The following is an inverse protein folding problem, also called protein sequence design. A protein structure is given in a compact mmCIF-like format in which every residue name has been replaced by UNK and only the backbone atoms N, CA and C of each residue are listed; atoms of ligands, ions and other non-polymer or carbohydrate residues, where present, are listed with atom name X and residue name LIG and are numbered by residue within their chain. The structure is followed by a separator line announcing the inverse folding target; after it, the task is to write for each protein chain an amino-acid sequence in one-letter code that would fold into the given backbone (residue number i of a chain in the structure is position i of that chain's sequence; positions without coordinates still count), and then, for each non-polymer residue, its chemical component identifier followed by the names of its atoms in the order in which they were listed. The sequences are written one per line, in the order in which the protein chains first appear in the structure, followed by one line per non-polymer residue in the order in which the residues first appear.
data_IF_929954451212
#
_entry.id   IF_929954451212
#
_cell.length_a   1.000
_cell.length_b   1.000
_cell.length_c   1.000
_cell.angle_alpha   90.00
_cell.angle_beta   90.00
_cell.angle_gamma   90.00
#
_symmetry.space_group_name_H-M   'P 1'
#
loop_
_entity.id
_entity.type
_entity.pdbx_description
1 polymer ?
#
# COMPACT_ATOMS: atom_id res chain seq x y z
N UNK A 1 2.94 -4.07 -21.63
CA UNK A 1 1.49 -3.39 -22.07
C UNK A 1 1.48 -1.84 -21.92
N UNK A 2 1.97 -1.63 -21.35
CA UNK A 2 2.14 -0.13 -21.01
C UNK A 2 3.23 0.79 -21.79
N UNK A 3 4.49 -0.23 -21.37
CA UNK A 3 6.00 0.48 -21.72
C UNK A 3 5.73 -0.13 -23.21
N UNK A 4 5.63 -1.38 -24.17
CA UNK A 4 5.39 -1.35 -25.06
C UNK A 4 4.72 -0.69 -26.00
N UNK A 5 3.54 -0.23 -25.69
CA UNK A 5 2.55 0.71 -25.94
C UNK A 5 3.02 2.10 -26.31
N UNK A 6 3.47 2.74 -25.36
CA UNK A 6 3.75 3.99 -25.23
C UNK A 6 5.11 4.75 -25.41
N UNK A 7 6.26 3.64 -24.60
CA UNK A 7 7.21 3.97 -24.53
C UNK A 7 7.31 5.30 -23.85
N UNK A 8 7.27 5.46 -22.95
CA UNK A 8 6.95 6.59 -21.78
C UNK A 8 7.71 6.08 -20.62
N UNK A 9 8.15 7.01 -19.54
CA UNK A 9 8.32 6.79 -18.52
C UNK A 9 7.12 6.40 -17.85
N UNK A 10 7.34 5.74 -16.48
CA UNK A 10 5.92 4.98 -15.80
C UNK A 10 6.52 5.59 -14.66
N UNK A 11 5.01 5.50 -13.99
CA UNK A 11 5.08 6.45 -12.58
C UNK A 11 3.92 5.11 -11.57
N UNK A 12 4.50 4.47 -10.96
CA UNK A 12 3.48 3.73 -10.00
C UNK A 12 3.04 4.69 -8.89
N UNK A 13 1.99 5.67 -9.21
CA UNK A 13 1.68 6.48 -7.91
C UNK A 13 0.83 5.68 -7.40
N UNK A 14 0.60 4.54 -7.28
CA UNK A 14 -0.33 4.14 -6.09
C UNK A 14 -0.24 2.31 -6.22
N UNK A 15 0.31 1.61 -4.96
CA UNK A 15 -0.05 -0.14 -4.78
C UNK A 15 -0.40 0.69 -3.32
N UNK A 16 -0.92 -0.51 -2.80
CA UNK A 16 -1.28 -0.90 -1.35
C UNK A 16 -2.37 -2.16 -1.16
N UNK A 17 -2.48 -2.59 -0.08
CA UNK A 17 -3.24 -3.73 0.50
C UNK A 17 -4.26 -3.47 1.77
N UNK A 18 -5.52 -3.44 1.42
CA UNK A 18 -5.96 -3.10 1.98
C UNK A 18 -6.60 -4.68 3.16
N UNK A 19 -6.15 -4.29 4.79
CA UNK A 19 -6.56 -5.28 5.66
C UNK A 19 -6.99 -4.37 7.06
N UNK A 20 -7.32 -5.44 7.38
CA UNK A 20 -7.82 -5.31 8.90
C UNK A 20 -6.67 -6.02 9.83
N UNK A 21 -6.53 -4.94 10.59
CA UNK A 21 -4.78 -4.81 11.62
C UNK A 21 -5.37 -5.16 12.96
N UNK A 22 -4.52 -5.81 13.83
CA UNK A 22 -5.28 -6.15 15.05
C UNK A 22 -4.05 -6.00 15.86
N UNK A 23 -4.13 -5.83 17.05
CA UNK A 23 -2.60 -5.32 18.11
C UNK A 23 -2.78 -6.60 18.63
N UNK A 24 -0.92 -6.98 18.97
CA UNK A 24 -0.51 -7.84 19.61
C UNK A 24 -0.97 -7.69 21.31
N UNK A 25 -0.26 -8.69 21.93
CA UNK A 25 -0.23 -8.65 23.47
C UNK A 25 0.54 -7.40 23.91
N UNK A 26 1.77 -7.26 22.70
CA UNK A 26 2.47 -5.65 23.34
C UNK A 26 1.90 -4.64 22.66
N UNK A 27 0.48 -4.35 22.33
CA UNK A 27 0.46 -3.34 21.62
C UNK A 27 0.68 -3.00 20.11
N UNK A 28 1.42 -3.71 19.68
CA UNK A 28 2.46 -3.33 18.28
C UNK A 28 1.33 -4.16 17.62
N UNK A 29 1.19 -3.79 15.85
CA UNK A 29 0.19 -4.33 14.88
C UNK A 29 1.73 -5.04 13.92
N UNK A 30 1.22 -6.48 14.22
CA UNK A 30 2.47 -7.08 13.33
C UNK A 30 1.68 -7.28 11.62
N UNK A 31 1.95 -6.65 10.69
CA UNK A 31 1.26 -6.50 9.43
C UNK A 31 2.12 -7.39 8.70
N UNK A 32 2.81 -8.54 8.58
CA UNK A 32 3.62 -9.07 7.45
C UNK A 32 2.77 -9.59 6.42
N UNK A 33 1.63 -9.09 6.54
CA UNK A 33 1.03 -9.77 5.21
C UNK A 33 1.18 -8.59 4.17
N UNK A 34 1.00 -7.57 4.56
CA UNK A 34 1.07 -5.85 3.96
C UNK A 34 2.64 -5.72 3.44
N UNK A 35 3.78 -6.69 4.62
CA UNK A 35 5.12 -6.45 4.30
C UNK A 35 5.44 -6.64 3.08
N UNK A 36 4.68 -8.31 2.85
CA UNK A 36 5.01 -9.48 2.15
C UNK A 36 4.07 -9.10 0.66
N UNK A 37 3.04 -8.26 1.07
CA UNK A 37 2.38 -7.89 -0.33
C UNK A 37 2.84 -7.09 -1.41
N UNK A 38 3.96 -5.72 -0.50
CA UNK A 38 4.45 -4.60 -1.12
C UNK A 38 5.52 -5.29 -1.41
N UNK A 39 6.21 -6.06 -0.73
CA UNK A 39 7.97 -6.85 -1.17
C UNK A 39 7.59 -7.79 -2.60
N UNK A 40 7.10 -8.35 -2.43
CA UNK A 40 5.92 -9.23 -3.78
C UNK A 40 6.03 -7.97 -4.90
N UNK A 41 5.37 -6.84 -5.01
CA UNK A 41 5.43 -5.92 -5.80
C UNK A 41 6.15 -4.84 -6.40
N UNK A 42 7.28 -5.01 -5.42
CA UNK A 42 8.33 -4.29 -5.78
C UNK A 42 9.65 -5.06 -6.36
N UNK A 43 9.63 -6.67 -6.21
CA UNK A 43 10.61 -7.44 -6.71
C UNK A 43 9.86 -7.38 -8.29
N UNK A 44 8.60 -7.14 -8.36
CA UNK A 44 7.89 -7.63 -9.84
C UNK A 44 8.49 -6.09 -10.84
N UNK A 45 8.59 -4.86 -9.70
CA UNK A 45 8.75 -3.57 -10.51
C UNK A 45 10.29 -3.68 -10.30
N UNK A 46 10.99 -4.16 -9.63
CA UNK A 46 12.51 -4.39 -10.07
C UNK A 46 12.49 -5.01 -11.47
N UNK A 47 11.98 -6.55 -11.47
CA UNK A 47 12.16 -7.01 -12.86
C UNK A 47 11.78 -5.86 -14.15
N UNK A 48 10.49 -5.25 -13.71
CA UNK A 48 10.08 -4.40 -14.98
C UNK A 48 11.46 -3.48 -15.46
N UNK A 49 11.92 -2.90 -14.31
CA UNK A 49 13.17 -2.17 -14.76
C UNK A 49 14.05 -2.90 -15.49
N UNK A 50 14.78 -4.00 -15.02
CA UNK A 50 15.47 -5.00 -15.95
C UNK A 50 15.20 -5.63 -17.35
N UNK A 51 13.70 -5.16 -17.77
CA UNK A 51 13.02 -5.68 -18.58
C UNK A 51 13.44 -4.45 -19.50
N UNK A 52 13.75 -3.29 -19.13
CA UNK A 52 13.85 -2.29 -19.58
C UNK A 52 12.89 -0.94 -19.19
N UNK A 53 12.56 -0.84 -18.92
CA UNK A 53 11.29 0.22 -18.47
C UNK A 53 11.71 1.28 -17.60
N UNK A 54 11.28 2.56 -18.07
CA UNK A 54 11.68 3.76 -17.45
C UNK A 54 10.76 3.77 -16.32
N UNK A 55 11.48 3.14 -15.15
CA UNK A 55 10.01 3.32 -13.58
C UNK A 55 10.64 4.76 -13.16
N UNK A 56 10.06 5.59 -12.83
CA UNK A 56 10.14 6.93 -12.42
C UNK A 56 10.21 6.56 -10.52
N UNK A 57 9.04 6.12 -10.05
CA UNK A 57 8.91 5.83 -8.55
C UNK A 57 7.72 4.87 -8.20
N UNK A 58 7.80 4.39 -6.98
CA UNK A 58 6.66 3.43 -6.55
C UNK A 58 6.63 4.07 -5.16
N UNK A 59 4.91 4.57 -5.36
CA UNK A 59 3.98 5.34 -4.41
C UNK A 59 3.26 4.73 -3.72
N UNK A 60 3.17 3.92 -1.83
CA UNK A 60 2.24 3.30 -1.55
C UNK A 60 0.92 4.09 -1.54
N UNK A 61 -0.17 3.50 -1.94
CA UNK A 61 -1.72 4.11 -1.35
C UNK A 61 -2.14 4.11 -0.02
N UNK A 62 -2.26 5.20 0.76
CA UNK A 62 -2.34 5.39 2.29
C UNK A 62 -1.56 5.01 2.81
N UNK A 63 -0.05 5.37 2.74
CA UNK A 63 1.13 5.69 4.20
C UNK A 63 0.88 5.62 5.19
N UNK A 64 -0.23 6.48 5.19
CA UNK A 64 -0.85 6.90 6.86
C UNK A 64 -2.12 6.14 6.86
N UNK A 65 -3.21 5.43 7.86
CA UNK A 65 -4.42 5.00 7.42
C UNK A 65 -4.83 6.31 7.45
N UNK A 66 -6.21 6.27 6.79
CA UNK A 66 -7.09 6.99 6.01
C UNK A 66 -8.96 6.45 6.15
N UNK A 67 -9.55 7.13 5.71
CA UNK A 67 -11.23 6.40 5.13
C UNK A 67 -10.82 6.02 3.85
N UNK A 68 -11.26 5.02 3.49
CA UNK A 68 -11.46 3.85 2.35
C UNK A 68 -12.25 4.42 1.47
N UNK A 69 -11.35 4.39 0.25
CA UNK A 69 -12.50 5.14 -0.68
C UNK A 69 -13.35 4.48 -0.81
N UNK A 70 -13.76 3.68 -1.42
CA UNK A 70 -15.03 2.58 -1.72
C UNK A 70 -16.34 2.39 -0.48
N UNK A 71 -16.03 2.38 0.99
CA UNK A 71 -16.36 2.01 2.20
C UNK A 71 -16.55 2.48 3.11
N UNK A 72 -15.59 3.78 2.28
CA UNK A 72 -15.72 4.80 3.80
C UNK A 72 -15.31 4.38 4.98
N UNK A 73 -14.32 3.26 5.29
CA UNK A 73 -14.06 2.65 6.42
C UNK A 73 -12.83 2.86 6.71
N UNK A 74 -12.58 2.86 7.99
CA UNK A 74 -11.04 2.94 8.75
C UNK A 74 -10.70 2.08 9.32
N UNK A 75 -11.03 0.48 9.11
CA UNK A 75 -11.47 -0.51 9.61
C UNK A 75 -10.34 -1.55 8.38
N UNK A 76 -10.38 -0.72 7.55
CA UNK A 76 -9.86 -1.25 6.18
C UNK A 76 -8.21 0.06 6.46
N UNK A 77 -7.65 -0.82 6.83
CA UNK A 77 -5.82 -0.17 6.83
C UNK A 77 -5.19 -0.67 5.86
N UNK A 78 -4.35 0.12 5.39
CA UNK A 78 -3.16 0.23 4.48
C UNK A 78 -2.07 1.27 4.70
N UNK A 79 -1.64 1.72 5.90
CA UNK A 79 -0.94 2.50 6.49
C UNK A 79 0.21 1.55 6.82
N UNK A 80 1.37 2.19 6.69
CA UNK A 80 2.45 2.45 7.64
C UNK A 80 2.45 2.86 8.90
N UNK A 81 1.98 3.74 8.99
CA UNK A 81 1.39 4.50 10.14
C UNK A 81 0.41 4.23 10.64
N UNK A 82 -0.08 3.80 11.77
CA UNK A 82 -1.35 3.63 12.24
C UNK A 82 -2.02 4.93 12.79
N UNK A 83 -3.72 5.44 12.60
CA UNK A 83 -4.50 6.37 13.41
C UNK A 83 -5.54 5.57 13.72
N UNK A 84 -5.30 5.90 15.29
CA UNK A 84 -6.35 5.90 16.52
C UNK A 84 -7.63 6.42 15.57
N UNK A 85 -8.12 5.63 14.86
CA UNK A 85 -9.60 5.78 14.46
C UNK A 85 -10.42 4.74 13.49
N UNK A 86 -11.60 4.94 14.37
CA UNK A 86 -12.84 3.54 14.27
C UNK A 86 -13.63 3.85 13.53
N UNK A 87 -14.38 2.82 12.57
CA UNK A 87 -16.05 3.43 11.90
C UNK A 87 -16.65 3.61 12.66
N UNK A 88 -17.02 3.56 14.38
CA UNK A 88 -18.00 4.37 14.82
C UNK A 88 -17.17 5.59 15.14
N UNK A 89 -16.23 5.99 14.86
CA UNK A 89 -15.93 7.53 15.13
C UNK A 89 -15.40 7.67 16.50
N UNK A 90 -14.96 6.24 17.41
CA UNK A 90 -13.98 6.07 18.39
C UNK A 90 -12.48 6.63 17.62
N UNK A 91 -11.50 6.57 18.83
CA UNK A 91 -10.06 6.98 18.97
C UNK A 91 -10.23 8.54 18.82
N UNK A 92 -8.36 9.01 18.66
CA UNK A 92 -8.30 10.25 19.55
C UNK A 92 -6.99 11.01 18.10
#
# INVERSE_FOLDING_TARGET
FLHDRYQKPLFIVENGLGARDEFDENGEIQDDYRIAYLNDHLVQAHEAILDGVELMGFTSWGPIDLVANSTAEMSKRYGYIYVDRHDDGQGT
#
